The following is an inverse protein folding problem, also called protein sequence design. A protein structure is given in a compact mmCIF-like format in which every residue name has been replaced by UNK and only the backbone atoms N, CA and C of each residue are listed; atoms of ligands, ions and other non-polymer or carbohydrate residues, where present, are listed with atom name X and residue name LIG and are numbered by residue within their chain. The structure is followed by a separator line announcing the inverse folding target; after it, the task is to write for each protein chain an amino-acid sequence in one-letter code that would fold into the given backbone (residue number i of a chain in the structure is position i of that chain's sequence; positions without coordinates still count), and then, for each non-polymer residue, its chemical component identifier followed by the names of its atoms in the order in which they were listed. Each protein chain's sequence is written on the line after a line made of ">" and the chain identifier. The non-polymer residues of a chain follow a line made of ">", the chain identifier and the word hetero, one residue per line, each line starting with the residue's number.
data_IF_834743138646
#
_entry.id   IF_834743138646
#
_cell.length_a   1.000
_cell.length_b   1.000
_cell.length_c   1.000
_cell.angle_alpha   90.00
_cell.angle_beta   90.00
_cell.angle_gamma   90.00
#
_symmetry.space_group_name_H-M   'P 1'
#
loop_
_entity.id
_entity.type
_entity.pdbx_description
1 polymer ?
#
# COMPACT_ATOMS: atom_id res chain seq x y z
N UNK A 1 -9.32 32.46 4.89
CA UNK A 1 -9.39 30.99 4.37
C UNK A 1 -7.98 30.63 3.97
N UNK A 2 -6.45 31.23 3.71
CA UNK A 2 -4.79 31.02 3.12
C UNK A 2 -4.40 30.04 4.95
N UNK A 3 -5.31 30.77 5.88
CA UNK A 3 -4.43 29.98 6.61
C UNK A 3 -4.57 28.30 6.54
N UNK A 4 -5.73 27.53 6.30
CA UNK A 4 -6.30 26.64 6.42
C UNK A 4 -5.36 25.83 5.17
N UNK A 5 -5.11 26.61 3.99
CA UNK A 5 -4.26 25.96 2.76
C UNK A 5 -2.82 25.89 2.99
N UNK A 6 -2.28 26.83 3.77
CA UNK A 6 -0.98 26.66 4.50
C UNK A 6 -0.89 25.40 4.88
N UNK A 7 -1.57 25.12 6.41
CA UNK A 7 -1.35 24.66 7.28
C UNK A 7 -1.62 22.77 6.57
N UNK A 8 -2.29 22.99 5.30
CA UNK A 8 -2.81 21.77 4.80
C UNK A 8 -1.66 21.14 4.00
N UNK A 9 -0.90 22.45 3.31
CA UNK A 9 0.35 21.92 2.62
C UNK A 9 1.20 21.67 3.72
N UNK A 10 1.56 21.22 4.94
CA UNK A 10 2.51 21.14 5.54
C UNK A 10 2.27 19.62 5.99
N UNK A 11 0.67 19.28 6.34
CA UNK A 11 0.32 18.38 6.45
C UNK A 11 0.62 17.16 5.81
N UNK A 12 0.33 17.41 4.85
CA UNK A 12 0.20 16.67 3.19
C UNK A 12 1.08 15.74 3.50
N UNK A 13 2.46 16.26 3.76
CA UNK A 13 3.43 15.30 3.45
C UNK A 13 3.49 14.45 4.54
N UNK A 14 3.19 14.75 6.00
CA UNK A 14 2.93 13.98 7.24
C UNK A 14 1.89 12.78 7.24
N UNK A 15 0.87 13.05 6.10
CA UNK A 15 -0.09 12.00 6.05
C UNK A 15 0.42 10.53 5.50
N UNK A 16 0.26 9.42 6.71
CA UNK A 16 0.55 8.41 6.41
C UNK A 16 -0.58 7.39 5.82
N UNK A 17 -0.62 6.57 4.81
CA UNK A 17 -2.34 5.32 5.38
C UNK A 17 -1.61 4.33 5.84
N UNK A 18 -0.83 4.02 6.50
CA UNK A 18 -1.04 2.60 7.71
C UNK A 18 0.28 3.58 8.76
N UNK A 19 0.20 2.82 9.99
CA UNK A 19 1.35 3.21 10.69
C UNK A 19 1.55 1.77 11.78
N UNK A 20 3.08 1.72 11.44
CA UNK A 20 3.65 0.22 11.87
C UNK A 20 3.93 0.27 13.46
N UNK A 21 3.53 1.19 14.19
CA UNK A 21 4.11 1.63 15.33
C UNK A 21 3.23 0.34 16.55
N UNK A 22 2.14 -0.19 16.09
CA UNK A 22 1.61 -1.49 17.11
C UNK A 22 1.87 -2.49 16.19
N UNK A 23 2.57 -2.64 15.38
CA UNK A 23 2.83 -3.91 15.34
C UNK A 23 3.93 -5.08 15.88
N UNK A 24 2.78 -5.70 16.97
CA UNK A 24 3.74 -6.24 17.96
C UNK A 24 5.04 -7.30 17.70
N UNK A 25 4.75 -8.26 16.66
CA UNK A 25 5.87 -9.08 16.12
C UNK A 25 6.90 -8.63 15.12
N UNK A 26 6.89 -6.90 15.13
CA UNK A 26 8.08 -6.59 14.20
C UNK A 26 8.91 -5.88 14.74
N UNK A 27 10.11 -6.49 14.84
CA UNK A 27 11.58 -5.46 15.07
C UNK A 27 11.37 -3.81 14.69
N UNK A 28 12.07 -3.49 15.54
CA UNK A 28 12.22 -1.72 15.07
C UNK A 28 12.94 -1.42 14.11
N UNK A 29 13.49 -2.30 13.77
CA UNK A 29 14.25 -2.23 11.88
C UNK A 29 13.58 -2.76 10.63
N UNK A 30 12.32 -3.52 10.62
CA UNK A 30 11.96 -3.95 10.07
C UNK A 30 10.38 -3.06 9.84
N UNK A 31 10.19 -1.92 11.19
CA UNK A 31 9.01 -1.07 11.31
C UNK A 31 9.62 0.52 10.03
N UNK A 32 11.25 0.15 10.96
CA UNK A 32 11.72 1.72 9.94
C UNK A 32 11.49 1.26 8.78
N UNK A 33 11.97 0.24 7.90
CA UNK A 33 11.91 0.03 6.28
C UNK A 33 10.51 -0.15 5.82
N UNK A 34 9.91 -0.71 6.48
CA UNK A 34 8.42 -0.43 6.04
C UNK A 34 7.92 1.01 5.85
N UNK A 35 7.99 1.52 7.23
CA UNK A 35 7.79 3.53 7.59
C UNK A 35 8.63 4.18 6.13
N UNK A 36 9.25 3.96 5.77
CA UNK A 36 10.68 4.55 4.76
C UNK A 36 10.24 4.05 3.40
N UNK A 37 9.61 2.59 3.17
CA UNK A 37 8.95 2.61 1.63
C UNK A 37 7.58 3.32 1.81
N UNK A 38 6.91 3.40 3.04
CA UNK A 38 5.34 4.28 3.05
C UNK A 38 5.75 6.02 2.59
N UNK A 39 6.67 6.28 3.52
CA UNK A 39 6.57 7.90 3.37
C UNK A 39 7.38 8.09 1.59
N UNK A 40 8.03 7.13 1.36
CA UNK A 40 8.12 7.24 -0.21
C UNK A 40 6.94 6.81 -1.22
N UNK A 41 5.61 6.12 -0.72
CA UNK A 41 5.08 5.67 -1.57
C UNK A 41 5.48 4.38 -2.79
N UNK A 42 5.99 3.75 -1.72
CA UNK A 42 7.02 2.22 -2.70
C UNK A 42 6.63 0.90 -2.41
N UNK A 43 6.40 0.02 -3.01
CA UNK A 43 6.60 -1.55 -2.88
C UNK A 43 7.96 -1.43 -2.12
N UNK A 44 7.86 -2.59 -1.21
CA UNK A 44 9.09 -3.54 -0.71
C UNK A 44 10.07 -3.92 -2.34
N UNK A 45 10.95 -3.50 -2.10
CA UNK A 45 12.27 -4.03 -2.84
C UNK A 45 12.55 -5.37 -2.21
N UNK A 46 12.77 -6.49 -3.36
CA UNK A 46 13.09 -8.13 -2.80
C UNK A 46 14.53 -8.37 -1.74
N UNK A 47 15.45 -7.02 -1.69
CA UNK A 47 16.35 -7.26 -0.20
C UNK A 47 15.71 -6.38 1.32
N UNK A 48 14.97 -5.60 0.92
CA UNK A 48 13.64 -5.50 1.79
C UNK A 48 12.88 -6.52 2.26
N UNK A 49 12.12 -7.05 1.67
CA UNK A 49 11.72 -7.91 1.73
C UNK A 49 12.16 -9.20 2.87
N UNK A 50 13.49 -9.27 2.12
CA UNK A 50 14.13 -10.40 2.39
C UNK A 50 14.99 -9.83 4.11
N UNK A 51 15.09 -8.62 4.23
CA UNK A 51 15.39 -8.51 5.70
C UNK A 51 14.56 -8.31 6.81
N UNK A 52 12.92 -7.78 6.06
CA UNK A 52 11.80 -8.06 6.72
C UNK A 52 11.50 -9.53 7.75
N UNK A 53 11.63 -10.46 6.65
CA UNK A 53 11.37 -12.15 6.73
C UNK A 53 12.53 -12.33 7.87
N UNK A 54 14.06 -12.13 8.06
CA UNK A 54 14.77 -12.45 8.88
C UNK A 54 14.43 -12.12 10.30
N UNK A 55 13.82 -10.67 10.63
CA UNK A 55 13.50 -9.58 11.81
C UNK A 55 12.52 -10.00 12.21
N UNK A 56 11.39 -10.86 11.75
CA UNK A 56 10.52 -11.64 12.28
C UNK A 56 10.66 -12.71 13.41
N UNK A 57 10.29 -12.65 14.84
CA UNK A 57 10.56 -13.38 15.92
C UNK A 57 10.24 -15.03 15.45
N UNK A 58 11.66 -15.71 14.93
CA UNK A 58 11.21 -16.97 14.53
C UNK A 58 10.84 -17.44 15.72
N UNK A 59 9.10 -18.04 15.47
CA UNK A 59 8.57 -19.19 15.97
C UNK A 59 8.68 -20.35 15.22
N UNK A 60 10.01 -21.09 15.34
CA UNK A 60 10.33 -22.53 15.23
C UNK A 60 9.90 -22.52 13.45
N UNK A 61 10.93 -23.65 13.21
CA UNK A 61 11.38 -24.14 11.48
C UNK A 61 10.42 -24.26 10.49
N UNK A 62 8.78 -24.18 10.97
CA UNK A 62 7.52 -24.20 10.19
C UNK A 62 7.43 -22.73 9.68
N UNK A 63 7.68 -21.25 10.39
CA UNK A 63 7.52 -20.41 9.90
C UNK A 63 8.21 -19.86 8.73
N UNK A 64 9.61 -20.40 9.17
CA UNK A 64 10.77 -19.94 8.04
C UNK A 64 10.21 -20.65 6.15
N UNK A 65 9.22 -21.35 6.24
CA UNK A 65 8.87 -21.85 5.33
C UNK A 65 7.57 -20.93 4.39
N UNK A 66 6.71 -20.91 5.84
CA UNK A 66 5.65 -19.71 5.47
C UNK A 66 6.15 -18.39 5.02
N UNK A 67 7.22 -17.84 5.55
CA UNK A 67 7.53 -16.71 5.26
C UNK A 67 8.56 -16.65 3.53
N UNK A 68 9.02 -17.49 3.31
CA UNK A 68 9.11 -17.94 1.32
C UNK A 68 7.83 -18.00 1.31
N UNK A 69 7.13 -17.99 1.07
CA UNK A 69 5.89 -18.43 0.61
C UNK A 69 4.96 -17.06 -0.01
N UNK A 70 4.92 -16.26 1.51
CA UNK A 70 4.36 -15.23 1.74
C UNK A 70 5.77 -14.05 0.97
N UNK A 71 6.84 -13.75 0.65
CA UNK A 71 7.24 -13.58 0.10
C UNK A 71 7.62 -13.78 -1.79
N UNK A 72 7.02 -14.81 -1.77
CA UNK A 72 6.75 -15.06 -3.07
C UNK A 72 5.44 -14.53 -3.48
N UNK A 73 4.28 -14.12 -2.94
CA UNK A 73 2.99 -13.32 -2.78
C UNK A 73 3.41 -12.27 -3.24
N UNK A 74 4.08 -11.29 -2.12
CA UNK A 74 4.34 -9.93 -1.85
C UNK A 74 4.89 -9.54 -3.65
N UNK A 75 5.47 -10.42 -3.78
CA UNK A 75 6.36 -10.00 -5.65
C UNK A 75 5.77 -9.86 -6.32
N UNK A 76 4.71 -10.94 -6.05
CA UNK A 76 3.52 -11.66 -7.14
C UNK A 76 2.88 -10.22 -7.10
N UNK A 77 2.11 -9.66 -5.86
CA UNK A 77 1.21 -8.91 -5.86
C UNK A 77 1.31 -7.57 -6.16
N UNK A 78 3.15 -7.02 -6.24
CA UNK A 78 3.65 -5.69 -6.67
C UNK A 78 3.85 -5.69 -7.63
N UNK A 79 4.82 -7.15 -8.47
CA UNK A 79 4.94 -7.11 -10.11
C UNK A 79 3.89 -7.03 -11.01
N UNK A 80 2.33 -7.37 -10.56
CA UNK A 80 1.23 -7.52 -11.21
C UNK A 80 0.61 -6.04 -10.86
N UNK A 81 1.30 -5.16 -10.03
CA UNK A 81 0.08 -4.20 -9.00
C UNK A 81 -1.01 -3.39 -10.48
N UNK A 82 -0.28 -3.08 -11.55
CA UNK A 82 -0.56 -2.45 -12.55
C UNK A 82 -1.52 -3.08 -13.14
N UNK A 83 -1.66 -4.68 -13.12
CA UNK A 83 -2.90 -5.40 -14.17
C UNK A 83 -4.00 -5.54 -12.58
N UNK A 84 -3.82 -5.87 -11.34
CA UNK A 84 -4.75 -5.59 -10.66
C UNK A 84 -5.36 -4.60 -10.67
N UNK A 85 -5.09 -3.43 -10.54
CA UNK A 85 -5.39 -2.20 -10.13
C UNK A 85 -6.30 -1.41 -11.94
N UNK A 86 -5.99 -2.30 -12.61
CA UNK A 86 -6.61 -2.24 -14.49
C UNK A 86 -7.74 -3.04 -14.08
N UNK A 87 -7.58 -4.46 -13.86
CA UNK A 87 -9.18 -5.19 -13.72
C UNK A 87 -10.12 -4.49 -12.71
N UNK A 88 -9.50 -4.79 -11.11
CA UNK A 88 -10.53 -3.44 -9.99
C UNK A 88 -11.17 -2.40 -10.88
N UNK A 89 -10.42 -1.23 -11.71
CA UNK A 89 -10.90 -0.40 -12.39
C UNK A 89 -12.08 -0.69 -13.52
N UNK A 90 -11.74 -1.55 -13.75
CA UNK A 90 -12.86 -2.24 -14.99
C UNK A 90 -14.01 -2.96 -14.31
N UNK A 91 -14.00 -3.36 -13.56
CA UNK A 91 -14.87 -4.20 -12.27
C UNK A 91 -15.76 -2.95 -12.09
N UNK A 92 -15.02 -1.88 -11.60
CA UNK A 92 -16.00 -0.72 -10.65
C UNK A 92 -16.77 0.02 -12.23
N UNK A 93 -16.01 0.46 -13.11
CA UNK A 93 -16.80 0.94 -14.70
C UNK A 93 -17.75 -0.17 -14.99
N UNK A 94 -18.07 -0.80 -14.71
CA UNK A 94 -18.73 -1.95 -15.30
C UNK A 94 -20.08 -2.31 -14.04
N UNK A 95 -19.54 -2.26 -12.90
CA UNK A 95 -20.83 -2.14 -11.88
C UNK A 95 -21.12 -0.75 -11.74
N UNK A 96 -20.54 0.23 -12.33
CA UNK A 96 -21.07 1.77 -12.12
C UNK A 96 -20.96 2.67 -13.35
N UNK A 97 -21.60 2.10 -14.33
CA UNK A 97 -21.07 3.11 -15.68
C UNK A 97 -21.77 4.16 -15.94
N UNK A 98 -22.23 4.84 -14.82
CA UNK A 98 -22.04 6.54 -15.17
C UNK A 98 -21.61 7.02 -13.86
N UNK A 99 -20.34 6.84 -13.69
CA UNK A 99 -19.82 7.08 -12.37
C UNK A 99 -18.76 8.40 -12.76
N UNK A 100 -18.07 8.45 -13.92
CA UNK A 100 -17.23 9.12 -14.58
C UNK A 100 -18.39 10.26 -15.46
N UNK A 101 -19.86 10.31 -15.54
CA UNK A 101 -20.52 11.50 -16.00
C UNK A 101 -20.70 12.50 -15.26
N UNK A 102 -20.97 13.67 -15.68
CA UNK A 102 -21.26 14.89 -14.48
C UNK A 102 -22.18 14.69 -13.61
N UNK A 103 -22.29 14.84 -12.18
CA UNK A 103 -22.93 14.18 -11.39
C UNK A 103 -22.31 12.83 -10.83
N UNK A 104 -21.95 12.37 -11.27
CA UNK A 104 -21.37 10.50 -11.02
C UNK A 104 -20.06 11.06 -9.96
N UNK A 105 -20.06 9.71 -9.61
CA UNK A 105 -18.92 9.46 -8.27
C UNK A 105 -17.73 9.84 -8.26
N UNK A 106 -17.15 9.72 -9.55
CA UNK A 106 -15.71 10.47 -9.48
C UNK A 106 -15.21 11.18 -10.94
N UNK A 107 -16.53 11.92 -11.56
CA UNK A 107 -16.63 13.24 -11.90
C UNK A 107 -16.08 14.62 -11.04
N UNK A 108 -15.52 15.16 -11.10
CA UNK A 108 -14.66 15.45 -12.50
C UNK A 108 -13.35 14.36 -12.37
N UNK A 109 -13.03 14.35 -13.75
CA UNK A 109 -11.91 13.40 -14.29
C UNK A 109 -10.58 13.09 -12.82
N UNK A 110 -10.41 14.19 -12.26
CA UNK A 110 -9.31 14.55 -10.97
C UNK A 110 -9.71 13.47 -9.85
N UNK A 111 -11.10 13.42 -9.54
CA UNK A 111 -11.90 12.32 -8.53
C UNK A 111 -11.46 10.62 -8.69
N UNK A 112 -11.56 10.32 -10.35
CA UNK A 112 -11.13 9.68 -10.72
C UNK A 112 -9.74 9.26 -10.61
N UNK A 113 -8.93 9.55 -11.25
CA UNK A 113 -7.34 9.59 -10.65
C UNK A 113 -7.29 9.18 -9.67
N UNK A 114 -8.02 10.07 -8.56
CA UNK A 114 -7.44 10.14 -7.03
C UNK A 114 -8.19 8.36 -6.45
N UNK A 115 -8.92 7.99 -7.25
CA UNK A 115 -9.87 6.66 -6.53
C UNK A 115 -8.34 6.15 -7.35
N UNK A 116 -8.16 5.92 -8.79
CA UNK A 116 -7.28 4.74 -9.03
C UNK A 116 -6.18 4.85 -8.78
N UNK A 117 -5.54 5.93 -8.01
CA UNK A 117 -4.01 5.96 -7.36
C UNK A 117 -4.31 5.37 -5.94
N UNK A 118 -5.86 5.66 -4.93
CA UNK A 118 -6.08 5.08 -3.65
C UNK A 118 -6.31 3.30 -4.03
N UNK A 119 -6.61 2.84 -5.37
CA UNK A 119 -6.44 1.76 -5.30
C UNK A 119 -4.61 0.91 -5.39
N UNK A 120 -3.99 1.75 -6.24
CA UNK A 120 -2.48 1.37 -6.08
C UNK A 120 -2.03 1.33 -4.75
N UNK A 121 -2.60 2.24 -3.80
CA UNK A 121 -2.24 2.68 -2.08
C UNK A 121 -2.62 1.22 -1.72
N UNK A 122 -3.99 0.75 -1.86
CA UNK A 122 -4.54 -0.47 -0.83
C UNK A 122 -3.84 -1.37 -1.03
N UNK A 123 -3.62 -1.45 -2.53
CA UNK A 123 -2.35 -2.85 -2.46
C UNK A 123 -1.34 -2.84 -2.19
N UNK A 124 -0.88 -1.92 -2.20
CA UNK A 124 0.68 -1.60 -1.48
C UNK A 124 0.59 -1.74 0.04
N UNK A 125 0.09 -1.22 0.67
CA UNK A 125 -0.33 -1.20 2.10
C UNK A 125 -0.96 -3.38 2.58
N UNK A 126 -1.60 -3.80 1.83
CA UNK A 126 -1.87 -4.95 1.88
C UNK A 126 -0.47 -5.47 1.78
N UNK A 127 0.33 -5.42 0.98
CA UNK A 127 1.97 -5.87 0.30
C UNK A 127 2.58 -5.95 1.82
N UNK A 128 2.61 -4.82 2.71
CA UNK A 128 2.96 -4.51 3.72
C UNK A 128 2.54 -5.24 5.20
N UNK A 129 1.40 -5.46 5.13
CA UNK A 129 0.65 -6.45 5.60
C UNK A 129 0.79 -8.11 5.51
N UNK A 130 1.23 -8.30 4.70
CA UNK A 130 1.65 -9.83 4.15
C UNK A 130 3.10 -10.10 4.04
N UNK A 131 3.89 -8.89 3.70
CA UNK A 131 5.37 -9.29 3.78
C UNK A 131 5.70 -8.85 5.03
N UNK A 132 5.50 -8.89 6.33
CA UNK A 132 5.55 -7.91 7.95
C UNK A 132 5.40 -9.28 8.35
#
# INVERSE_FOLDING_TARGET
>A
MTGLIERAKELIPQARIVSFANWPELSAEAKAHLQTADDNSQYLTDAELTLIAKTAPSKDSQTAAASLDTIAVVKQLRDQAASIVDEARADVLTAFPDILEPGGGLYPPIRAEACWRDFWQFLRCITYGIGS
#
